data_IF_132777510305
#
_entry.id   IF_132777510305
#
_cell.length_a   1.000
_cell.length_b   1.000
_cell.length_c   1.000
_cell.angle_alpha   90.00
_cell.angle_beta   90.00
_cell.angle_gamma   90.00
#
_symmetry.space_group_name_H-M   'P 1'
#
loop_
_entity.id
_entity.type
_entity.pdbx_description
1 polymer ?
#
# COMPACT_ATOMS: atom_id res chain seq x y z
N UNK A 1 69.24 -1.77 -34.30
CA UNK A 1 68.84 -1.19 -32.80
C UNK A 1 68.44 -0.60 -32.43
N UNK A 2 68.71 1.41 -33.41
CA UNK A 2 68.21 2.68 -32.59
C UNK A 2 66.83 2.68 -32.55
N UNK A 3 65.90 1.95 -33.41
CA UNK A 3 64.13 1.79 -33.06
C UNK A 3 63.68 1.53 -32.09
N UNK A 4 64.65 0.14 -31.57
CA UNK A 4 63.43 -1.23 -30.41
C UNK A 4 63.68 0.15 -28.79
N UNK A 5 64.82 0.41 -29.02
CA UNK A 5 65.69 1.33 -27.38
C UNK A 5 64.40 2.57 -27.69
N UNK A 6 63.79 3.49 -28.39
CA UNK A 6 62.69 4.36 -28.43
C UNK A 6 61.03 3.30 -28.32
N UNK A 7 61.46 2.80 -28.53
CA UNK A 7 59.83 2.31 -27.95
C UNK A 7 60.03 1.77 -27.09
N UNK A 8 60.87 0.70 -26.56
CA UNK A 8 60.77 0.63 -25.22
C UNK A 8 61.16 1.67 -24.33
N UNK A 9 61.65 2.82 -24.31
CA UNK A 9 61.47 3.76 -23.43
C UNK A 9 60.11 4.45 -23.61
N UNK A 10 59.73 4.41 -24.75
CA UNK A 10 58.60 5.03 -24.61
C UNK A 10 57.24 4.70 -23.76
N UNK A 11 57.59 3.31 -23.87
CA UNK A 11 57.16 2.02 -23.19
C UNK A 11 56.63 2.42 -21.38
N UNK A 12 57.99 2.37 -21.15
CA UNK A 12 58.39 2.58 -20.21
C UNK A 12 58.09 3.90 -19.27
N UNK A 13 57.90 4.94 -20.13
CA UNK A 13 57.55 6.40 -19.62
C UNK A 13 56.48 6.40 -19.38
N UNK A 14 55.40 5.66 -20.60
CA UNK A 14 53.84 5.59 -20.28
C UNK A 14 53.89 4.67 -18.96
N UNK A 15 54.18 4.12 -18.77
CA UNK A 15 54.08 3.56 -17.69
C UNK A 15 54.36 3.83 -16.36
N UNK A 16 55.34 4.58 -16.45
CA UNK A 16 55.71 5.63 -14.81
C UNK A 16 54.49 6.56 -14.98
N UNK A 17 53.93 7.14 -16.29
CA UNK A 17 52.96 7.77 -15.81
C UNK A 17 51.73 7.36 -15.60
N UNK A 18 51.10 6.44 -16.00
CA UNK A 18 50.09 5.64 -15.44
C UNK A 18 49.89 5.80 -14.09
N UNK A 19 51.21 4.94 -13.15
CA UNK A 19 51.25 4.85 -12.02
C UNK A 19 50.98 5.94 -11.00
N UNK A 20 51.90 7.11 -11.57
CA UNK A 20 51.96 8.22 -10.50
C UNK A 20 50.31 9.03 -10.33
N UNK A 21 49.27 8.51 -10.89
CA UNK A 21 48.38 9.18 -10.70
C UNK A 21 47.30 8.62 -9.37
N UNK A 22 47.71 7.33 -9.21
CA UNK A 22 46.55 6.96 -8.15
C UNK A 22 46.43 7.19 -6.82
N UNK A 23 47.52 7.95 -6.42
CA UNK A 23 47.69 8.14 -4.98
C UNK A 23 47.09 9.56 -4.66
N UNK A 24 47.17 10.59 -5.50
CA UNK A 24 46.43 11.83 -4.84
C UNK A 24 45.03 11.83 -4.84
N UNK A 25 43.92 10.98 -5.61
CA UNK A 25 42.89 10.94 -5.96
C UNK A 25 42.32 10.41 -4.44
N UNK A 26 43.11 9.91 -3.41
CA UNK A 26 42.46 9.08 -2.01
C UNK A 26 42.43 10.33 -0.76
N UNK A 27 43.37 11.26 -0.98
CA UNK A 27 43.30 12.44 -0.38
C UNK A 27 42.45 13.73 0.28
N UNK A 28 41.91 13.33 -1.10
CA UNK A 28 40.68 14.45 -0.90
C UNK A 28 39.43 13.82 -1.12
N UNK A 29 39.02 12.91 -0.53
CA UNK A 29 37.78 12.52 0.15
C UNK A 29 38.08 12.03 2.06
N UNK A 30 39.30 12.01 1.97
CA UNK A 30 39.38 11.75 3.98
C UNK A 30 39.52 13.11 4.66
N UNK A 31 38.06 13.71 4.88
CA UNK A 31 37.81 14.57 5.83
C UNK A 31 38.99 14.64 7.10
N UNK A 32 39.56 14.98 7.83
CA UNK A 32 39.83 15.45 9.27
C UNK A 32 38.70 15.03 9.79
N UNK A 33 38.49 14.23 10.43
CA UNK A 33 37.38 14.34 11.81
C UNK A 33 37.71 14.95 13.07
N UNK A 34 36.97 16.73 12.96
CA UNK A 34 37.59 17.33 13.92
C UNK A 34 36.70 16.62 14.96
N UNK A 35 37.12 17.03 16.50
CA UNK A 35 36.78 16.14 17.42
C UNK A 35 35.39 16.21 17.80
N UNK A 36 34.39 15.33 17.34
CA UNK A 36 33.01 15.44 17.72
C UNK A 36 32.53 15.64 19.03
N UNK A 37 32.36 16.74 19.66
CA UNK A 37 31.30 16.72 20.99
C UNK A 37 30.64 15.84 20.82
N UNK A 38 30.53 14.54 21.54
CA UNK A 38 29.26 14.43 21.85
C UNK A 38 28.19 14.84 22.30
N UNK A 39 27.33 15.53 21.65
CA UNK A 39 25.91 15.99 21.97
C UNK A 39 25.04 14.95 21.85
N UNK A 40 25.27 14.15 23.06
CA UNK A 40 24.25 13.34 23.53
C UNK A 40 22.58 13.89 22.80
N UNK A 41 22.72 13.39 21.90
CA UNK A 41 21.08 13.07 20.65
C UNK A 41 20.07 12.31 21.85
N UNK A 42 19.28 12.59 22.47
CA UNK A 42 18.58 12.72 23.24
C UNK A 42 17.21 13.06 22.12
N UNK A 43 17.30 11.76 21.17
CA UNK A 43 15.93 11.50 20.24
C UNK A 43 15.22 10.72 21.01
N UNK A 44 14.57 11.32 22.24
CA UNK A 44 13.55 10.55 22.70
C UNK A 44 12.44 10.31 21.72
N UNK A 45 11.81 9.47 20.92
CA UNK A 45 10.93 9.67 20.17
C UNK A 45 9.64 9.95 21.12
N UNK A 46 8.62 11.00 21.21
CA UNK A 46 7.56 11.20 21.46
C UNK A 46 6.80 9.95 21.63
N UNK A 47 6.06 9.56 22.25
CA UNK A 47 5.39 8.39 22.45
C UNK A 47 4.02 9.30 22.08
N UNK A 48 3.38 9.75 21.03
CA UNK A 48 2.43 10.29 20.53
C UNK A 48 1.49 8.73 21.00
N UNK A 49 0.72 9.08 22.17
CA UNK A 49 -0.36 8.29 22.44
C UNK A 49 -1.14 8.32 21.60
N UNK A 50 -1.92 7.59 20.51
CA UNK A 50 -2.48 8.19 19.07
C UNK A 50 -4.06 8.28 19.84
N UNK A 51 -4.41 9.64 19.93
CA UNK A 51 -5.49 9.73 20.06
C UNK A 51 -6.43 8.23 19.45
N UNK A 52 -7.43 8.25 20.43
CA UNK A 52 -8.25 6.98 20.48
C UNK A 52 -9.24 7.36 18.90
N UNK A 53 -9.10 6.43 17.87
CA UNK A 53 -10.08 7.23 17.04
C UNK A 53 -11.42 7.26 17.09
N UNK A 54 -11.48 8.00 16.85
CA UNK A 54 -13.06 8.70 17.23
C UNK A 54 -14.26 7.28 16.26
N UNK A 55 -14.92 6.57 16.43
CA UNK A 55 -15.46 5.54 16.53
C UNK A 55 -16.01 6.19 15.03
N UNK A 56 -16.55 7.34 15.16
CA UNK A 56 -16.88 7.63 13.51
C UNK A 56 -16.21 8.11 12.49
N UNK A 57 -15.14 8.75 12.74
CA UNK A 57 -13.71 8.68 12.06
C UNK A 57 -13.42 7.40 11.49
N UNK A 58 -13.10 6.18 12.22
CA UNK A 58 -13.20 5.27 11.91
C UNK A 58 -13.89 4.60 10.85
N UNK A 59 -15.32 4.79 10.84
CA UNK A 59 -16.42 3.91 10.00
C UNK A 59 -16.16 4.67 9.08
N UNK A 60 -16.12 6.08 8.74
CA UNK A 60 -16.07 6.71 7.76
C UNK A 60 -14.85 6.34 6.64
N UNK A 61 -14.04 6.25 7.40
CA UNK A 61 -12.69 5.47 7.01
C UNK A 61 -12.49 3.98 6.38
N UNK A 62 -13.12 3.16 6.69
CA UNK A 62 -13.33 1.78 6.31
C UNK A 62 -14.95 2.13 5.57
N UNK A 63 -15.45 2.69 5.58
CA UNK A 63 -16.78 3.06 4.51
C UNK A 63 -16.21 3.36 3.46
N UNK A 64 -14.71 4.31 2.99
CA UNK A 64 -14.48 4.90 1.89
C UNK A 64 -13.73 4.01 1.69
N UNK A 65 -13.07 3.00 2.48
CA UNK A 65 -11.98 2.18 1.92
C UNK A 65 -12.62 0.80 1.09
N UNK A 66 -13.94 0.44 1.64
CA UNK A 66 -15.16 -0.61 1.25
C UNK A 66 -15.23 -0.18 -0.28
N UNK A 67 -15.27 0.88 -0.20
CA UNK A 67 -15.86 2.03 -1.57
C UNK A 67 -14.92 1.51 -2.76
N UNK A 68 -13.79 2.09 -2.16
CA UNK A 68 -12.32 2.07 -3.09
C UNK A 68 -12.20 1.06 -3.16
N UNK A 69 -12.06 -0.01 -2.82
CA UNK A 69 -12.00 -1.78 -2.74
C UNK A 69 -12.77 -2.48 -3.81
N UNK A 70 -14.17 -1.86 -3.23
CA UNK A 70 -15.34 -2.57 -4.06
C UNK A 70 -15.08 -2.37 -5.91
N UNK A 71 -15.15 -0.60 -6.12
CA UNK A 71 -14.56 -0.17 -7.55
C UNK A 71 -13.48 -0.64 -8.09
N UNK A 72 -12.19 -0.69 -7.27
CA UNK A 72 -11.17 -1.55 -8.11
C UNK A 72 -11.68 -2.54 -8.33
N UNK A 73 -12.31 -3.85 -7.65
CA UNK A 73 -13.00 -5.06 -8.19
C UNK A 73 -13.96 -5.03 -9.22
N UNK A 74 -14.99 -4.21 -9.45
CA UNK A 74 -15.20 -3.80 -11.06
C UNK A 74 -14.44 -3.52 -11.98
N UNK A 75 -13.42 -3.05 -11.62
CA UNK A 75 -12.64 -2.34 -12.23
C UNK A 75 -11.86 -3.64 -12.67
N UNK A 76 -11.32 -4.59 -12.48
CA UNK A 76 -10.57 -5.50 -12.30
C UNK A 76 -11.27 -6.87 -12.90
N UNK A 77 -12.56 -6.65 -12.60
CA UNK A 77 -13.81 -7.64 -13.89
C UNK A 77 -13.53 -7.12 -15.13
N UNK A 78 -12.56 -7.36 -16.24
CA UNK A 78 -12.21 -7.24 -17.28
C UNK A 78 -12.18 -8.76 -18.00
N UNK A 79 -12.11 -8.71 -19.26
CA UNK A 79 -12.01 -9.79 -20.13
C UNK A 79 -9.99 -9.96 -20.16
N UNK A 80 -9.72 -10.88 -19.37
CA UNK A 80 -8.16 -11.49 -19.30
C UNK A 80 -7.51 -10.96 -17.95
N UNK A 81 -8.71 -9.76 -17.24
CA UNK A 81 -7.95 -9.81 -15.90
C UNK A 81 -7.57 -10.39 -15.15
N UNK A 82 -6.98 -9.93 -13.94
CA UNK A 82 -5.60 -10.72 -12.88
C UNK A 82 -6.57 -10.96 -12.05
N UNK A 83 -6.94 -12.46 -11.95
CA UNK A 83 -7.97 -13.15 -11.10
C UNK A 83 -7.31 -12.88 -9.27
N UNK A 84 -6.03 -12.69 -9.50
CA UNK A 84 -5.28 -12.52 -8.09
C UNK A 84 -5.99 -11.23 -7.68
N UNK A 85 -5.96 -10.18 -8.40
CA UNK A 85 -6.21 -8.84 -8.08
C UNK A 85 -8.02 -8.36 -7.44
N UNK A 86 -8.45 -9.41 -8.38
CA UNK A 86 -9.82 -9.58 -8.11
C UNK A 86 -9.87 -10.60 -6.95
N UNK A 87 -9.53 -11.37 -6.60
CA UNK A 87 -9.76 -11.94 -5.27
C UNK A 87 -9.04 -10.78 -4.42
N UNK A 88 -8.13 -10.74 -4.45
CA UNK A 88 -7.48 -9.66 -3.25
C UNK A 88 -8.29 -8.11 -2.47
N UNK A 89 -9.51 -7.74 -4.51
CA UNK A 89 -10.01 -6.45 -3.78
C UNK A 89 -11.22 -6.73 -3.40
N UNK A 90 -12.06 -8.14 -3.69
CA UNK A 90 -12.72 -8.51 -2.23
C UNK A 90 -12.39 -8.90 -1.16
N UNK A 91 -11.41 -9.64 -0.91
CA UNK A 91 -10.94 -9.87 0.26
C UNK A 91 -10.89 -8.69 1.25
N UNK A 92 -10.19 -7.43 0.74
CA UNK A 92 -9.94 -6.05 1.62
C UNK A 92 -11.05 -5.47 1.63
N UNK A 93 -12.14 -5.45 0.73
CA UNK A 93 -13.62 -4.79 0.15
C UNK A 93 -14.22 -5.45 1.85
N UNK A 94 -14.01 -7.24 2.06
CA UNK A 94 -14.81 -7.47 2.82
C UNK A 94 -14.26 -7.02 4.24
N UNK A 95 -13.37 -7.01 4.39
CA UNK A 95 -12.72 -6.59 5.54
C UNK A 95 -13.43 -5.12 6.18
N UNK A 96 -13.08 -4.32 4.92
CA UNK A 96 -13.87 -3.32 5.67
C UNK A 96 -15.19 -3.13 5.79
N UNK A 97 -15.63 -3.85 5.00
CA UNK A 97 -17.25 -4.02 5.22
C UNK A 97 -17.59 -4.93 6.95
N UNK A 98 -16.94 -5.77 6.88
CA UNK A 98 -17.17 -6.56 8.37
C UNK A 98 -16.71 -5.26 9.22
N UNK A 99 -15.90 -4.40 9.39
CA UNK A 99 -15.41 -3.36 10.05
C UNK A 99 -16.31 -2.11 9.77
N UNK A 100 -17.06 -1.52 8.94
CA UNK A 100 -18.67 -0.99 9.42
C UNK A 100 -19.40 -1.42 10.18
N UNK A 101 -19.96 -2.93 9.97
CA UNK A 101 -21.43 -3.79 10.35
C UNK A 101 -20.27 -3.65 11.92
N UNK A 102 -19.09 -4.07 12.09
CA UNK A 102 -19.07 -3.77 13.81
C UNK A 102 -19.05 -2.77 14.51
N UNK A 103 -18.19 -1.55 13.93
CA UNK A 103 -18.42 -0.26 13.93
C UNK A 103 -20.15 0.24 14.64
N UNK A 104 -20.77 -0.22 13.34
CA UNK A 104 -22.26 0.13 13.55
C UNK A 104 -22.98 -0.42 14.68
N UNK A 105 -22.59 -1.54 15.01
CA UNK A 105 -23.39 -2.41 16.16
C UNK A 105 -24.16 -4.02 15.44
N UNK A 106 -24.14 -3.41 14.18
CA UNK A 106 -24.69 -4.36 12.81
C UNK A 106 -24.62 -5.65 12.83
N UNK A 107 -23.96 -6.36 13.42
CA UNK A 107 -23.02 -7.59 13.17
C UNK A 107 -24.18 -8.76 13.35
N UNK A 108 -25.08 -8.34 14.09
CA UNK A 108 -26.26 -9.89 14.52
C UNK A 108 -27.63 -9.63 13.39
N UNK A 109 -27.54 -7.87 12.38
CA UNK A 109 -28.49 -8.09 11.77
C UNK A 109 -28.74 -9.00 10.33
N UNK A 110 -29.75 -9.44 9.95
CA UNK A 110 -29.74 -10.24 8.63
C UNK A 110 -29.42 -9.87 7.37
N UNK A 111 -29.33 -9.05 7.75
CA UNK A 111 -28.96 -7.83 5.93
C UNK A 111 -27.83 -8.06 6.19
N UNK A 112 -26.80 -7.17 7.31
CA UNK A 112 -25.09 -7.71 7.18
C UNK A 112 -24.66 -8.65 6.84
N UNK A 113 -25.46 -9.76 7.56
CA UNK A 113 -24.89 -11.37 7.09
C UNK A 113 -25.22 -11.63 5.63
N UNK A 114 -26.57 -10.96 5.45
CA UNK A 114 -26.76 -11.73 4.16
C UNK A 114 -25.68 -10.78 2.73
N UNK A 115 -25.56 -9.46 3.02
CA UNK A 115 -24.50 -8.99 2.36
C UNK A 115 -23.14 -9.34 2.27
N UNK A 116 -22.62 -9.82 3.41
CA UNK A 116 -21.31 -10.69 3.45
C UNK A 116 -21.40 -11.84 2.88
N UNK A 117 -22.38 -12.99 2.84
CA UNK A 117 -22.29 -13.74 1.94
C UNK A 117 -22.13 -13.73 1.05
N UNK A 118 -23.39 -12.83 -0.10
CA UNK A 118 -23.29 -12.61 -1.28
C UNK A 118 -22.10 -12.28 -1.96
N UNK A 119 -20.94 -11.29 -1.05
CA UNK A 119 -19.75 -11.31 -1.48
C UNK A 119 -18.66 -12.09 -1.40
N UNK A 120 -18.72 -13.14 -0.13
CA UNK A 120 -18.12 -14.67 0.01
C UNK A 120 -18.56 -15.16 -1.50
N UNK A 121 -19.83 -15.60 -1.78
CA UNK A 121 -20.27 -16.26 -3.07
C UNK A 121 -19.47 -15.56 -4.37
N UNK A 122 -19.80 -14.46 -4.58
CA UNK A 122 -19.04 -13.45 -5.53
C UNK A 122 -17.28 -14.57 -6.00
N UNK A 123 -16.80 -14.15 -4.34
CA UNK A 123 -15.61 -14.50 -4.37
C UNK A 123 -15.23 -15.91 -4.77
N UNK A 124 -16.08 -16.60 -4.63
CA UNK A 124 -16.12 -18.17 -4.20
C UNK A 124 -16.30 -19.11 -6.36
N UNK A 125 -16.91 -17.57 -6.52
CA UNK A 125 -17.68 -17.83 -7.89
C UNK A 125 -16.61 -17.25 -8.79
N UNK A 126 -15.59 -16.30 -8.23
CA UNK A 126 -14.07 -15.68 -9.05
C UNK A 126 -12.85 -16.89 -8.74
N UNK A 127 -13.11 -17.26 -7.56
CA UNK A 127 -11.86 -17.98 -7.58
C UNK A 127 -12.29 -19.67 -8.08
N UNK A 128 -13.43 -20.34 -8.89
CA UNK A 128 -13.40 -21.32 -9.46
C UNK A 128 -13.19 -20.77 -10.87
N UNK A 129 -13.32 -19.76 -11.21
CA UNK A 129 -13.16 -19.46 -12.25
C UNK A 129 -11.66 -19.47 -12.85
N UNK A 130 -11.49 -20.07 -12.82
CA UNK A 130 -9.74 -20.46 -13.80
C UNK A 130 -9.33 -19.74 -15.04
N UNK A 131 -10.27 -19.95 -15.97
CA UNK A 131 -9.89 -19.36 -16.96
C UNK A 131 -10.29 -17.90 -17.31
N UNK A 132 -11.24 -17.45 -16.43
CA UNK A 132 -11.26 -16.10 -16.48
C UNK A 132 -12.93 -15.67 -17.64
N UNK A 133 -13.54 -16.80 -18.02
CA UNK A 133 -14.99 -16.77 -19.07
C UNK A 133 -15.81 -15.94 -18.35
N UNK A 134 -15.76 -16.08 -17.23
CA UNK A 134 -17.05 -15.96 -16.22
C UNK A 134 -17.33 -14.38 -15.80
N UNK A 135 -16.49 -13.67 -16.62
CA UNK A 135 -15.86 -12.27 -16.12
C UNK A 135 -17.89 -11.33 -16.23
N UNK A 136 -17.85 -11.76 -17.14
CA UNK A 136 -19.50 -11.02 -17.22
C UNK A 136 -20.45 -11.17 -16.29
N UNK A 137 -20.61 -12.25 -15.96
CA UNK A 137 -21.85 -13.23 -15.11
C UNK A 137 -21.49 -12.47 -13.39
N UNK A 138 -20.38 -12.21 -13.62
CA UNK A 138 -20.20 -11.77 -12.50
C UNK A 138 -20.31 -10.12 -11.73
N UNK A 139 -20.15 -9.46 -13.08
CA UNK A 139 -20.01 -7.60 -13.15
C UNK A 139 -21.38 -7.56 -12.39
N UNK A 140 -22.45 -7.75 -13.39
CA UNK A 140 -24.03 -7.24 -13.26
C UNK A 140 -24.41 -7.85 -11.43
N UNK A 141 -24.01 -8.66 -11.51
CA UNK A 141 -24.58 -8.97 -9.52
C UNK A 141 -23.71 -7.96 -8.78
N UNK A 142 -22.78 -7.92 -9.03
CA UNK A 142 -21.45 -7.15 -8.17
C UNK A 142 -21.82 -6.03 -8.42
N UNK A 143 -22.13 -5.26 -9.21
CA UNK A 143 -22.67 -3.95 -9.26
C UNK A 143 -23.85 -3.77 -8.68
N UNK A 144 -25.20 -4.68 -8.42
CA UNK A 144 -26.06 -4.18 -7.50
C UNK A 144 -25.75 -4.72 -6.26
N UNK A 145 -25.48 -5.17 -6.55
CA UNK A 145 -24.29 -5.27 -4.65
C UNK A 145 -24.18 -4.23 -3.77
N UNK A 146 -23.11 -3.42 -4.95
CA UNK A 146 -22.41 -2.62 -4.59
C UNK A 146 -23.43 -1.63 -4.24
N UNK A 147 -24.12 -1.32 -5.46
CA UNK A 147 -25.52 -0.26 -4.38
C UNK A 147 -26.42 -0.22 -3.62
N UNK A 148 -26.80 -1.63 -2.87
CA UNK A 148 -27.57 -2.14 -2.14
C UNK A 148 -26.62 -1.62 -0.92
N UNK A 149 -25.69 -2.45 -0.28
CA UNK A 149 -24.33 -2.22 0.67
C UNK A 149 -24.28 -0.83 0.60
N UNK A 150 -23.74 -0.41 -0.28
CA UNK A 150 -24.00 1.69 0.00
C UNK A 150 -25.13 2.29 0.01
N UNK A 151 -26.29 1.75 0.05
CA UNK A 151 -27.23 2.43 0.52
C UNK A 151 -27.34 1.54 1.97
N UNK A 152 -27.41 0.44 2.21
CA UNK A 152 -27.49 -0.11 3.73
C UNK A 152 -26.29 0.75 4.75
N UNK A 153 -24.69 0.76 4.20
CA UNK A 153 -24.10 1.47 5.24
C UNK A 153 -24.09 2.99 5.03
N UNK A 154 -25.02 3.86 4.20
CA UNK A 154 -25.09 4.80 4.60
C UNK A 154 -26.03 5.62 5.76
N UNK A 155 -26.91 4.35 5.64
CA UNK A 155 -28.32 4.57 6.70
C UNK A 155 -27.33 4.14 8.01
N UNK A 156 -26.47 3.39 8.49
CA UNK A 156 -25.98 2.95 9.13
C UNK A 156 -24.93 4.28 9.90
N UNK A 157 -24.68 5.28 9.35
CA UNK A 157 -23.95 6.57 9.31
C UNK A 157 -23.95 6.99 11.27
N UNK A 158 -23.38 6.92 12.06
CA UNK A 158 -23.54 7.16 13.08
C UNK A 158 -24.13 8.45 13.15
N UNK A 159 -25.17 8.90 14.41
CA UNK A 159 -25.04 10.52 13.82
C UNK A 159 -24.14 11.11 14.70
N UNK A 160 -23.52 12.40 14.72
CA UNK A 160 -22.29 13.17 15.04
C UNK A 160 -23.24 13.85 16.32
N UNK A 161 -22.60 13.20 17.47
CA UNK A 161 -22.95 14.05 18.53
C UNK A 161 -21.70 15.19 18.15
N UNK A 162 -23.02 16.46 18.89
CA UNK A 162 -21.77 17.50 18.34
C UNK A 162 -20.87 17.99 18.97
N UNK A 163 -20.08 19.02 18.87
CA UNK A 163 -18.43 19.19 19.25
C UNK A 163 -18.55 19.11 20.70
N UNK A 164 -18.58 18.06 21.58
CA UNK A 164 -18.31 18.41 22.71
C UNK A 164 -16.70 18.87 23.09
N UNK A 165 -17.23 20.70 23.33
CA UNK A 165 -16.61 21.30 24.23
C UNK A 165 -15.16 20.97 25.12
N UNK A 166 -14.52 21.43 24.98
CA UNK A 166 -13.19 20.74 25.73
C UNK A 166 -13.06 22.16 26.80
N UNK A 167 -13.85 21.96 27.41
CA UNK A 167 -13.23 23.07 28.72
C UNK A 167 -12.20 23.14 29.62
#
# INVERSE_FOLDING_TARGET
MRSFDRVLAFVMAAVMLLTAGCESFSRKFTRKKSAEREVEMVLAPEEYSAPGQDPQELYRQNLLYWRSWYDEFLSALSPGGNRKRQLYCLDESLKHLRACIGIAGAAEEPAAREYVNRILKLRGGVESDIYGNRVESFRNPAEVLKKEISVYLNSMVPAAEGPRHVD
#
